data_IF_595918933858
#
_entry.id   IF_595918933858
#
_cell.length_a   1.000
_cell.length_b   1.000
_cell.length_c   1.000
_cell.angle_alpha   90.00
_cell.angle_beta   90.00
_cell.angle_gamma   90.00
#
_symmetry.space_group_name_H-M   'P 1'
#
loop_
_entity.id
_entity.type
_entity.pdbx_description
1 polymer ?
#
# COMPACT_ATOMS: atom_id res chain seq x y z
N UNK A 1 -12.95 68.91 20.13
CA UNK A 1 -12.39 67.85 20.35
C UNK A 1 -13.12 66.67 19.14
N UNK A 2 -12.26 66.63 18.52
CA UNK A 2 -12.48 65.87 17.16
C UNK A 2 -11.98 64.25 17.57
N UNK A 3 -12.86 63.26 17.54
CA UNK A 3 -12.43 62.55 17.70
C UNK A 3 -12.04 61.08 15.92
N UNK A 4 -10.51 61.02 16.04
CA UNK A 4 -10.34 60.46 14.91
C UNK A 4 -10.88 58.80 14.94
N UNK A 5 -11.51 58.62 14.53
CA UNK A 5 -11.90 56.84 14.36
C UNK A 5 -10.61 56.54 13.24
N UNK A 6 -9.54 55.72 13.96
CA UNK A 6 -8.75 54.86 12.94
C UNK A 6 -9.38 53.40 12.94
N UNK A 7 -9.62 53.33 11.34
CA UNK A 7 -10.47 52.02 10.81
C UNK A 7 -9.24 50.82 10.67
N UNK A 8 -9.28 50.20 11.28
CA UNK A 8 -8.76 48.93 11.71
C UNK A 8 -9.01 48.07 10.83
N UNK A 9 -8.22 47.88 9.57
CA UNK A 9 -8.25 46.84 7.87
C UNK A 9 -7.59 45.82 8.77
N UNK A 10 -8.21 44.39 8.30
CA UNK A 10 -7.45 43.47 8.55
C UNK A 10 -6.87 43.16 7.60
N UNK A 11 -5.32 42.59 8.39
CA UNK A 11 -4.55 42.38 7.20
C UNK A 11 -5.40 41.13 7.03
N UNK A 12 -5.66 40.99 5.97
CA UNK A 12 -5.63 39.26 5.16
C UNK A 12 -4.49 38.90 4.97
N UNK A 13 -4.30 37.68 6.01
CA UNK A 13 -2.85 36.86 5.81
C UNK A 13 -3.28 35.96 4.78
N UNK A 14 -2.60 36.09 3.84
CA UNK A 14 -2.49 35.57 2.36
C UNK A 14 -2.13 34.70 2.84
N UNK A 15 -2.80 33.67 2.79
CA UNK A 15 -2.30 31.80 2.76
C UNK A 15 -1.37 31.58 1.97
N UNK A 16 0.05 31.50 1.84
CA UNK A 16 1.25 31.01 0.97
C UNK A 16 0.10 29.15 0.25
N UNK A 17 0.24 29.38 -1.09
CA UNK A 17 -0.19 28.11 -1.54
C UNK A 17 0.75 27.08 -0.85
N UNK A 18 -0.32 26.07 -0.16
CA UNK A 18 0.97 24.64 -0.76
C UNK A 18 1.53 24.50 -1.56
N UNK A 19 2.33 24.22 -1.72
CA UNK A 19 3.87 23.87 -2.53
C UNK A 19 3.37 22.45 -3.48
N UNK A 20 3.10 22.60 -4.81
CA UNK A 20 2.70 21.12 -5.19
C UNK A 20 3.64 19.95 -5.53
N UNK A 21 3.23 18.87 -4.84
CA UNK A 21 3.74 17.79 -4.89
C UNK A 21 3.92 17.44 -6.12
N UNK A 22 5.12 16.78 -6.61
CA UNK A 22 5.53 16.68 -7.90
C UNK A 22 5.20 15.12 -7.74
N UNK A 23 4.61 14.39 -9.13
CA UNK A 23 4.41 13.46 -9.63
C UNK A 23 5.40 12.45 -10.11
N UNK A 24 6.80 13.43 -10.15
CA UNK A 24 8.34 12.26 -10.69
C UNK A 24 8.11 12.68 -12.18
N UNK A 25 9.22 12.02 -12.72
CA UNK A 25 10.31 11.15 -12.06
C UNK A 25 10.81 12.02 -10.94
N UNK A 26 11.63 11.23 -10.10
CA UNK A 26 12.28 11.78 -9.05
C UNK A 26 13.52 11.46 -8.68
N UNK A 27 14.54 12.05 -8.29
CA UNK A 27 15.82 12.04 -7.98
C UNK A 27 15.66 11.65 -6.41
N UNK A 28 16.44 11.09 -6.36
CA UNK A 28 16.63 10.67 -3.77
C UNK A 28 18.02 10.89 -3.65
N UNK A 29 18.11 11.38 -2.97
CA UNK A 29 19.12 11.55 -2.06
C UNK A 29 19.31 10.83 -0.86
N UNK A 30 20.01 10.63 -0.05
CA UNK A 30 20.11 9.93 1.81
C UNK A 30 20.26 10.98 2.35
N UNK A 31 19.34 11.48 3.18
CA UNK A 31 19.45 12.59 4.23
C UNK A 31 19.96 11.52 5.66
N UNK A 32 19.90 11.10 6.05
CA UNK A 32 20.18 9.86 7.28
C UNK A 32 20.45 8.68 7.37
N UNK A 33 21.35 7.43 7.22
CA UNK A 33 21.36 6.65 7.14
C UNK A 33 21.60 6.23 9.12
N UNK A 34 20.62 5.07 9.12
CA UNK A 34 20.31 4.74 10.31
C UNK A 34 19.83 5.15 11.31
N UNK A 35 18.57 6.10 10.98
CA UNK A 35 18.29 7.50 11.29
C UNK A 35 17.79 6.76 13.00
N UNK A 36 17.02 5.46 12.45
CA UNK A 36 16.42 4.99 13.69
C UNK A 36 16.97 3.68 13.97
N UNK A 37 17.12 3.18 15.05
CA UNK A 37 18.38 2.05 14.97
C UNK A 37 17.59 1.30 16.51
N UNK A 38 17.94 -0.26 17.19
CA UNK A 38 17.80 -0.94 17.83
C UNK A 38 17.99 -0.42 18.98
N UNK A 39 19.32 0.01 19.30
CA UNK A 39 19.66 0.59 20.76
C UNK A 39 18.68 1.81 21.25
N UNK A 40 18.39 3.10 20.25
CA UNK A 40 17.48 3.98 20.58
C UNK A 40 16.29 3.29 21.35
N UNK A 41 15.55 2.10 20.95
CA UNK A 41 14.47 1.85 21.82
C UNK A 41 14.54 1.02 22.80
N UNK A 42 16.11 0.45 22.69
CA UNK A 42 16.43 -0.65 24.11
C UNK A 42 15.98 -2.38 23.16
N UNK A 43 16.33 -2.06 22.36
CA UNK A 43 16.35 -3.92 21.49
C UNK A 43 17.47 -4.26 21.36
N UNK A 44 17.58 -5.32 21.39
CA UNK A 44 18.84 -6.33 21.05
C UNK A 44 19.44 -6.18 19.63
N UNK A 45 20.93 -6.36 19.63
CA UNK A 45 21.18 -5.94 18.39
C UNK A 45 20.67 -7.28 17.80
N UNK A 46 21.32 -7.34 17.00
CA UNK A 46 20.57 -8.61 15.39
C UNK A 46 18.34 -8.65 15.22
N UNK A 47 18.36 -7.60 15.91
CA UNK A 47 16.86 -7.50 16.11
C UNK A 47 16.06 -6.60 15.20
N UNK A 48 14.80 -6.70 14.83
CA UNK A 48 14.47 -5.73 14.09
C UNK A 48 13.44 -4.46 14.46
N UNK A 49 13.94 -3.28 13.88
CA UNK A 49 13.08 -1.94 14.13
C UNK A 49 13.04 -2.25 12.31
N UNK A 50 11.41 -1.40 12.01
CA UNK A 50 10.85 -1.87 11.11
C UNK A 50 9.71 -0.95 11.12
N UNK A 51 9.04 -0.91 9.53
CA UNK A 51 7.70 -0.50 9.33
C UNK A 51 7.61 0.95 10.05
N UNK A 52 8.46 1.48 9.25
CA UNK A 52 8.11 3.38 9.85
C UNK A 52 6.71 3.73 9.29
N UNK A 53 5.97 4.65 10.40
CA UNK A 53 5.33 6.01 9.21
C UNK A 53 5.93 6.68 9.96
N UNK A 54 5.64 8.03 8.94
CA UNK A 54 5.99 9.70 9.57
C UNK A 54 4.86 10.41 9.68
N UNK A 55 4.50 11.30 10.58
CA UNK A 55 4.14 12.78 10.21
C UNK A 55 4.01 13.87 10.94
N UNK A 56 4.16 14.99 9.80
CA UNK A 56 4.51 16.40 10.24
C UNK A 56 3.86 17.04 11.17
N UNK A 57 4.00 17.15 12.20
CA UNK A 57 3.61 18.04 13.50
C UNK A 57 3.59 19.54 13.09
N UNK A 58 2.31 20.30 13.54
CA UNK A 58 2.23 21.84 13.60
C UNK A 58 3.30 22.29 13.86
N UNK A 59 4.07 22.27 15.07
CA UNK A 59 5.21 22.61 15.07
C UNK A 59 6.37 22.22 14.04
N UNK A 60 6.47 21.74 13.07
CA UNK A 60 7.37 21.73 12.24
C UNK A 60 8.25 20.81 12.58
N UNK A 61 7.89 19.90 13.51
CA UNK A 61 8.92 18.47 13.83
C UNK A 61 8.34 17.54 13.26
N UNK A 62 8.80 16.53 13.02
CA UNK A 62 8.61 14.96 12.49
C UNK A 62 8.54 14.01 13.24
N UNK A 63 7.31 13.45 13.63
CA UNK A 63 6.99 12.22 14.70
C UNK A 63 6.87 11.20 13.95
N UNK A 64 7.63 9.81 13.88
CA UNK A 64 7.77 8.64 13.17
C UNK A 64 7.19 8.02 14.60
N UNK A 65 6.88 6.64 14.03
CA UNK A 65 5.81 5.47 14.71
C UNK A 65 6.44 4.12 14.01
N UNK A 66 7.06 3.62 14.76
CA UNK A 66 8.07 2.10 14.26
C UNK A 66 8.04 1.07 14.89
N UNK A 67 7.83 0.09 14.48
CA UNK A 67 7.86 -1.18 15.15
C UNK A 67 9.25 -1.71 15.63
N UNK A 68 9.72 -1.81 16.61
CA UNK A 68 9.80 -2.38 17.57
C UNK A 68 9.90 -3.70 18.05
N UNK A 69 10.88 -5.18 18.01
CA UNK A 69 10.54 -6.38 18.02
C UNK A 69 10.66 -5.96 20.11
N UNK A 70 9.53 -7.04 20.25
CA UNK A 70 9.35 -7.05 22.01
C UNK A 70 9.17 -5.78 22.46
N UNK A 71 9.22 -4.21 21.63
CA UNK A 71 8.16 -3.62 22.60
C UNK A 71 6.97 -2.82 22.12
N UNK A 72 6.86 -3.31 21.03
CA UNK A 72 5.02 -2.84 20.27
C UNK A 72 5.30 -1.59 19.26
N UNK A 73 5.12 -0.59 18.88
CA UNK A 73 4.63 0.54 18.37
C UNK A 73 5.53 1.52 18.99
N UNK A 74 6.91 1.96 19.11
CA UNK A 74 8.07 2.70 19.56
C UNK A 74 7.35 4.50 18.69
N UNK A 75 7.84 5.35 19.42
CA UNK A 75 7.05 6.60 18.86
C UNK A 75 9.17 7.19 18.87
N UNK A 76 9.16 8.39 18.56
CA UNK A 76 10.74 8.92 18.11
C UNK A 76 10.05 10.65 17.20
N UNK A 77 10.93 11.88 17.82
CA UNK A 77 10.89 13.12 16.94
C UNK A 77 11.89 13.27 16.27
N UNK A 78 11.95 14.10 14.91
CA UNK A 78 13.04 14.84 14.57
C UNK A 78 12.83 16.18 14.38
N UNK A 79 13.45 16.93 15.19
CA UNK A 79 13.52 18.81 14.98
C UNK A 79 14.54 19.25 13.49
N UNK A 80 15.20 18.38 12.86
CA UNK A 80 16.26 18.41 12.07
C UNK A 80 15.90 18.28 10.25
N UNK A 81 14.71 18.05 10.63
CA UNK A 81 14.26 16.77 8.96
C UNK A 81 14.63 15.71 8.55
N UNK A 82 14.77 14.83 9.59
CA UNK A 82 15.03 13.24 9.43
C UNK A 82 16.30 13.31 9.90
N UNK A 83 17.25 13.98 9.85
CA UNK A 83 18.31 14.18 10.41
C UNK A 83 19.12 13.06 11.42
N UNK A 84 18.19 13.56 12.57
CA UNK A 84 18.26 12.61 13.99
C UNK A 84 17.10 12.45 14.66
N UNK A 85 16.59 11.60 15.38
CA UNK A 85 15.44 11.46 15.96
C UNK A 85 15.65 11.18 17.05
N UNK A 86 15.31 11.77 18.47
CA UNK A 86 15.37 11.17 19.59
C UNK A 86 13.32 10.28 19.93
N UNK A 87 13.89 9.61 20.69
CA UNK A 87 12.79 8.36 21.17
C UNK A 87 11.69 9.19 22.15
N UNK A 88 10.56 9.41 22.18
CA UNK A 88 9.57 10.15 23.26
C UNK A 88 8.60 9.24 23.86
N UNK A 89 8.07 7.82 23.03
CA UNK A 89 6.86 7.33 23.82
C UNK A 89 6.68 6.00 23.13
N UNK A 90 5.72 5.38 23.77
CA UNK A 90 5.02 3.86 23.16
C UNK A 90 3.95 4.26 22.68
N UNK A 91 3.76 3.94 21.71
CA UNK A 91 1.57 4.33 21.05
C UNK A 91 1.00 3.41 22.11
N UNK A 92 0.98 2.47 22.43
CA UNK A 92 0.00 1.12 23.47
C UNK A 92 0.84 0.80 24.72
N UNK A 93 1.67 1.74 25.50
CA UNK A 93 2.06 1.50 26.74
C UNK A 93 2.86 -0.04 26.56
N UNK A 94 3.65 -0.30 25.39
CA UNK A 94 4.33 -2.12 25.01
C UNK A 94 3.37 -2.88 24.53
N UNK A 95 2.13 -2.86 24.41
CA UNK A 95 1.87 -3.99 23.42
C UNK A 95 2.26 -4.43 22.82
N UNK A 96 2.52 -5.84 22.13
CA UNK A 96 3.26 -6.25 21.16
C UNK A 96 2.55 -6.60 20.21
N UNK A 97 1.12 -6.23 20.20
CA UNK A 97 0.02 -7.43 19.49
C UNK A 97 -0.47 -6.50 17.33
N UNK A 98 0.28 -5.09 18.09
CA UNK A 98 0.66 -4.22 17.07
C UNK A 98 1.33 -3.95 16.13
N UNK A 99 1.65 -4.18 14.69
CA UNK A 99 2.96 -4.50 13.87
C UNK A 99 2.08 -3.14 12.91
N UNK A 100 3.40 -2.87 11.58
CA UNK A 100 3.34 -2.00 10.93
C UNK A 100 2.25 -0.86 10.99
N UNK A 101 2.82 0.19 11.39
CA UNK A 101 2.13 1.28 11.77
C UNK A 101 1.86 2.01 10.56
N UNK A 102 0.64 2.52 10.61
CA UNK A 102 0.27 4.05 9.19
C UNK A 102 -0.41 4.71 9.96
N UNK A 103 0.25 6.21 10.89
CA UNK A 103 0.01 7.16 11.15
C UNK A 103 -0.57 8.29 10.13
N UNK A 104 -1.84 8.65 10.67
CA UNK A 104 -2.48 10.00 9.73
C UNK A 104 -2.95 11.23 10.45
N UNK A 105 -2.11 12.34 10.67
CA UNK A 105 -2.60 13.59 11.16
C UNK A 105 -3.96 14.08 10.75
N UNK A 106 -4.70 14.33 11.71
CA UNK A 106 -6.44 14.57 11.34
C UNK A 106 -6.22 16.14 11.22
N UNK A 107 -7.74 16.60 10.57
CA UNK A 107 -7.59 18.45 10.59
C UNK A 107 -7.90 18.51 11.76
N UNK A 108 -8.14 17.87 12.94
CA UNK A 108 -8.77 18.48 14.19
C UNK A 108 -7.70 18.27 15.22
N UNK A 109 -6.15 17.96 14.72
CA UNK A 109 -5.52 17.92 15.50
C UNK A 109 -5.25 16.49 16.09
N UNK A 110 -5.88 15.76 16.03
CA UNK A 110 -5.90 14.24 16.43
C UNK A 110 -4.97 13.33 15.24
N UNK A 111 -4.42 12.24 16.02
CA UNK A 111 -4.31 11.43 15.35
C UNK A 111 -4.83 10.14 15.02
N UNK A 112 -4.85 9.16 13.79
CA UNK A 112 -5.15 8.25 13.55
C UNK A 112 -4.04 6.95 13.66
N UNK A 113 -4.67 6.13 13.81
CA UNK A 113 -2.64 5.06 13.55
C UNK A 113 -4.09 3.71 13.22
N UNK A 114 -3.35 3.63 12.36
CA UNK A 114 -3.70 1.97 11.41
C UNK A 114 -2.44 1.14 11.69
N UNK A 115 -2.90 0.05 12.13
CA UNK A 115 -1.84 -1.06 12.93
C UNK A 115 -2.63 -2.66 12.06
N UNK A 116 -1.20 -3.27 11.52
CA UNK A 116 -2.12 -4.71 11.24
C UNK A 116 -1.80 -5.57 12.19
N UNK A 117 -2.79 -6.53 12.10
CA UNK A 117 -3.30 -7.50 13.61
C UNK A 117 -2.84 -8.41 13.23
N UNK A 118 -3.96 -9.51 13.54
CA UNK A 118 -4.15 -10.89 13.31
C UNK A 118 -5.78 -11.06 12.30
N UNK A 119 -5.39 -11.07 11.38
CA UNK A 119 -7.33 -11.04 10.43
C UNK A 119 -7.38 -9.87 9.98
N UNK A 120 -6.34 -8.58 9.74
CA UNK A 120 -7.33 -7.44 9.68
C UNK A 120 -5.96 -5.98 10.10
N UNK A 121 -6.48 -4.86 10.30
CA UNK A 121 -5.89 -3.80 10.51
C UNK A 121 -6.51 -3.00 11.22
N UNK A 122 -6.55 -2.56 12.81
CA UNK A 122 -6.88 -1.85 13.51
C UNK A 122 -7.17 -0.16 13.31
N UNK A 123 -8.40 0.32 13.97
CA UNK A 123 -8.23 1.61 13.33
C UNK A 123 -7.90 2.36 15.05
N UNK A 124 -7.28 2.69 15.45
CA UNK A 124 -6.56 4.01 16.64
C UNK A 124 -6.52 4.97 16.56
N UNK A 125 -6.99 6.04 17.88
CA UNK A 125 -6.97 7.40 17.94
C UNK A 125 -6.45 7.92 19.05
N UNK A 126 -6.01 9.18 19.19
CA UNK A 126 -4.92 9.96 20.13
C UNK A 126 -5.03 11.43 19.79
N UNK A 127 -5.43 12.09 20.78
CA UNK A 127 -5.68 12.98 20.91
C UNK A 127 -4.24 14.40 20.84
N UNK A 128 -3.15 13.33 21.34
CA UNK A 128 -1.26 13.93 21.81
C UNK A 128 -0.39 12.83 20.27
N UNK A 129 -1.36 12.29 20.03
CA UNK A 129 -0.37 11.31 18.84
C UNK A 129 0.75 10.47 19.70
N UNK A 130 0.47 10.22 20.76
CA UNK A 130 1.33 9.82 22.04
C UNK A 130 0.85 8.28 22.81
N UNK A 131 -0.53 8.39 23.30
CA UNK A 131 -1.58 7.31 23.87
C UNK A 131 -2.26 7.16 22.83
N UNK A 132 -2.82 6.00 22.36
CA UNK A 132 -3.75 5.76 21.49
C UNK A 132 -4.72 4.99 22.13
N UNK A 133 -6.09 5.05 21.60
CA UNK A 133 -7.39 3.92 22.12
C UNK A 133 -7.40 3.64 20.99
N UNK A 134 -8.46 2.27 20.60
CA UNK A 134 -8.79 1.65 19.85
C UNK A 134 -10.05 2.36 19.61
N UNK A 135 -10.41 2.83 18.42
CA UNK A 135 -11.33 3.60 17.51
C UNK A 135 -12.37 2.60 17.04
N UNK A 136 -11.80 1.39 16.77
CA UNK A 136 -12.54 0.27 15.58
C UNK A 136 -11.37 -1.00 15.49
N UNK A 137 -11.95 -2.00 15.92
CA UNK A 137 -11.03 -3.21 15.42
C UNK A 137 -11.14 -4.21 14.45
N UNK A 138 -10.30 -4.01 13.77
CA UNK A 138 -10.43 -4.87 12.62
C UNK A 138 -11.55 -3.88 11.29
N UNK A 139 -10.79 -2.58 11.58
CA UNK A 139 -11.79 -1.45 10.60
C UNK A 139 -11.15 -1.77 9.10
N UNK A 140 -10.15 -2.93 9.00
CA UNK A 140 -10.34 -3.30 8.15
C UNK A 140 -9.50 -4.90 7.67
N UNK A 141 -10.86 -5.46 7.11
CA UNK A 141 -10.65 -7.15 6.91
C UNK A 141 -10.45 -7.93 6.42
N UNK A 142 -9.36 -9.01 6.37
CA UNK A 142 -8.84 -9.45 5.57
C UNK A 142 -10.21 -10.85 5.03
N UNK A 143 -10.54 -11.08 5.74
CA UNK A 143 -11.76 -12.09 5.27
C UNK A 143 -12.55 -10.89 4.02
N UNK A 144 -13.16 -9.88 3.56
CA UNK A 144 -13.23 -9.03 2.56
C UNK A 144 -13.13 -9.36 1.31
N UNK A 145 -11.61 -10.12 1.25
CA UNK A 145 -10.44 -10.29 0.43
C UNK A 145 -10.50 -12.18 0.17
N UNK A 146 -11.18 -12.64 -0.87
CA UNK A 146 -11.24 -13.89 -0.96
C UNK A 146 -9.57 -14.32 -1.56
N UNK A 147 -9.27 -13.71 -2.13
CA UNK A 147 -7.53 -14.20 -2.35
C UNK A 147 -6.87 -13.91 -1.69
N UNK A 148 -6.87 -13.16 -0.24
CA UNK A 148 -6.33 -12.98 0.26
C UNK A 148 -6.04 -13.57 1.73
N UNK A 149 -5.18 -14.11 2.71
CA UNK A 149 -4.81 -14.96 4.22
C UNK A 149 -4.90 -13.94 5.14
N UNK A 150 -4.22 -12.46 4.69
CA UNK A 150 -3.96 -11.67 6.00
C UNK A 150 -3.90 -10.29 5.06
N UNK A 151 -3.92 -8.89 5.55
CA UNK A 151 -4.04 -7.80 5.37
C UNK A 151 -2.71 -7.12 5.80
N UNK A 152 -1.76 -6.49 5.08
CA UNK A 152 -0.22 -5.76 6.09
C UNK A 152 -0.15 -4.34 5.25
N UNK A 153 0.78 -3.82 6.13
CA UNK A 153 1.05 -2.42 6.12
C UNK A 153 0.45 -1.21 5.06
N UNK A 154 -0.50 -0.86 5.36
CA UNK A 154 -1.99 -0.37 5.70
C UNK A 154 -1.17 1.29 4.77
N UNK A 155 -1.25 1.71 3.37
CA UNK A 155 -0.91 3.25 2.92
C UNK A 155 -1.99 3.80 3.37
N UNK A 156 -2.35 4.94 4.00
CA UNK A 156 -3.83 5.56 4.17
C UNK A 156 -3.42 7.47 3.39
N UNK A 157 -4.44 7.85 2.70
CA UNK A 157 -4.65 8.96 2.35
C UNK A 157 -5.91 9.80 2.36
N UNK A 158 -6.29 11.01 2.77
CA UNK A 158 -7.08 11.49 2.99
C UNK A 158 -7.50 12.75 1.37
N UNK A 159 -8.39 12.39 0.20
CA UNK A 159 -8.43 13.08 -0.46
C UNK A 159 -9.25 14.58 -0.46
N UNK A 160 -9.09 15.67 -1.45
CA UNK A 160 -9.69 16.99 -1.13
C UNK A 160 -11.08 16.61 -1.12
N UNK A 161 -11.89 16.14 -1.45
CA UNK A 161 -12.95 15.38 -1.54
C UNK A 161 -13.56 15.33 0.31
N UNK A 162 -12.22 15.39 1.12
CA UNK A 162 -12.36 14.46 2.59
C UNK A 162 -12.81 13.01 2.48
N UNK A 163 -12.88 12.43 1.17
CA UNK A 163 -12.90 11.13 1.36
C UNK A 163 -11.51 10.12 1.25
N UNK A 164 -11.34 8.95 1.86
CA UNK A 164 -10.06 7.96 2.18
C UNK A 164 -9.91 7.26 1.22
N UNK A 165 -8.52 6.91 1.08
CA UNK A 165 -8.06 5.80 0.27
C UNK A 165 -7.14 5.36 1.21
N UNK A 166 -7.23 3.49 1.23
CA UNK A 166 -6.25 3.35 1.85
C UNK A 166 -5.54 2.18 0.55
N UNK A 167 -4.54 1.83 1.02
CA UNK A 167 -3.69 0.62 -0.08
C UNK A 167 -3.21 -0.11 0.62
N UNK A 168 -3.03 -1.40 0.42
CA UNK A 168 -2.11 -1.97 1.46
C UNK A 168 -2.01 -3.59 0.63
N UNK A 169 -1.13 -4.56 1.32
CA UNK A 169 -0.90 -5.58 0.87
C UNK A 169 -1.87 -6.59 1.09
N UNK A 170 -1.80 -7.83 0.43
CA UNK A 170 -2.79 -8.95 0.53
C UNK A 170 -1.62 -10.15 0.74
N UNK A 171 -1.73 -10.39 1.87
CA UNK A 171 -1.04 -11.99 1.97
C UNK A 171 -1.39 -13.06 0.60
N UNK A 172 -1.00 -14.02 -0.18
CA UNK A 172 -1.54 -14.85 -0.55
C UNK A 172 -1.87 -15.65 0.64
N UNK A 173 -2.80 -16.64 -0.45
CA UNK A 173 -3.87 -17.41 0.83
C UNK A 173 -3.18 -19.12 0.54
N UNK A 174 -2.97 -19.85 2.06
CA UNK A 174 -2.22 -20.31 1.57
C UNK A 174 -2.71 -21.64 0.58
N UNK A 175 -2.08 -22.68 0.07
CA UNK A 175 -2.64 -23.50 -0.57
C UNK A 175 -2.92 -22.93 -2.08
N UNK A 176 -2.73 -21.96 -2.55
CA UNK A 176 -2.81 -21.28 -4.20
C UNK A 176 -1.61 -21.44 -4.70
N UNK A 177 -0.66 -21.64 -4.07
CA UNK A 177 1.33 -21.92 -4.36
C UNK A 177 1.50 -20.24 -4.13
N UNK A 178 2.88 -19.92 -4.29
CA UNK A 178 3.63 -18.92 -4.19
C UNK A 178 3.43 -17.64 -4.66
N UNK A 179 2.00 -17.42 -4.69
CA UNK A 179 1.03 -15.86 -5.11
C UNK A 179 2.25 -14.85 -4.43
N UNK A 180 2.52 -13.54 -5.36
CA UNK A 180 3.13 -13.05 -5.10
C UNK A 180 2.33 -11.91 -4.10
N UNK A 181 2.59 -10.93 -3.04
CA UNK A 181 2.01 -10.18 -2.51
C UNK A 181 1.55 -9.16 -3.54
N UNK A 182 0.32 -8.89 -3.29
CA UNK A 182 -0.47 -7.64 -4.16
C UNK A 182 -1.05 -6.65 -3.60
N UNK A 183 -0.78 -5.34 -4.25
CA UNK A 183 -1.32 -4.29 -3.71
C UNK A 183 -2.83 -4.11 -4.02
N UNK A 184 -3.52 -3.94 -3.00
CA UNK A 184 -5.37 -3.75 -3.11
C UNK A 184 -5.62 -2.48 -2.62
N UNK A 185 -6.96 -2.40 -2.75
CA UNK A 185 -7.39 -0.95 -1.74
C UNK A 185 -8.50 -0.72 -1.51
N UNK A 186 -9.03 0.41 -0.52
CA UNK A 186 -10.15 0.12 -0.06
C UNK A 186 -10.61 1.94 -0.07
N UNK A 187 -12.13 2.57 0.12
CA UNK A 187 -12.28 3.92 -0.08
C UNK A 187 -13.38 3.93 1.12
N UNK A 188 -13.09 5.03 2.00
CA UNK A 188 -13.79 5.30 3.11
C UNK A 188 -14.39 6.76 3.03
N UNK A 189 -15.32 7.13 3.34
CA UNK A 189 -16.22 8.46 3.74
C UNK A 189 -15.26 9.06 5.16
N UNK A 190 -14.99 7.80 6.02
CA UNK A 190 -14.33 8.63 7.81
C UNK A 190 -13.03 7.71 7.88
N UNK A 191 -12.62 7.37 7.13
CA UNK A 191 -11.33 6.73 7.63
C UNK A 191 -11.17 5.33 8.49
N UNK A 192 -12.68 4.76 8.93
CA UNK A 192 -12.77 3.82 9.94
C UNK A 192 -13.34 2.55 9.07
N UNK A 193 -14.84 3.30 8.53
CA UNK A 193 -15.85 2.48 7.73
C UNK A 193 -15.60 2.35 6.06
N UNK A 194 -14.70 1.15 5.91
CA UNK A 194 -13.85 0.78 4.98
C UNK A 194 -14.66 -0.32 3.76
N UNK A 195 -14.67 0.06 2.30
CA UNK A 195 -15.41 -0.64 1.64
C UNK A 195 -14.28 -1.36 0.33
N UNK A 196 -14.31 -2.42 0.29
CA UNK A 196 -13.09 -2.54 -0.43
C UNK A 196 -13.59 -2.31 -2.06
N UNK A 197 -12.89 -1.87 -2.78
CA UNK A 197 -12.40 -1.68 -4.07
C UNK A 197 -12.27 -2.80 -4.93
N UNK A 198 -13.11 -2.67 -5.77
CA UNK A 198 -12.86 -4.26 -7.14
C UNK A 198 -11.33 -4.27 -7.50
N UNK A 199 -10.81 -5.21 -7.72
CA UNK A 199 -9.83 -5.92 -8.53
C UNK A 199 -8.23 -5.04 -7.38
N UNK A 200 -6.95 -5.40 -8.46
CA UNK A 200 -6.03 -5.33 -7.89
C UNK A 200 -4.64 -4.12 -8.20
N UNK A 201 -3.97 -3.49 -7.34
CA UNK A 201 -3.66 -2.17 -7.57
C UNK A 201 -2.16 -2.69 -7.96
N UNK A 202 -1.35 -3.09 -7.26
CA UNK A 202 -0.14 -3.56 -8.08
C UNK A 202 -0.50 -5.27 -8.19
N UNK A 203 0.19 -5.50 -9.06
CA UNK A 203 0.35 -7.54 -8.87
C UNK A 203 0.47 -7.95 -9.71
N UNK A 204 0.76 -9.28 -9.83
CA UNK A 204 1.33 -9.86 -11.30
C UNK A 204 0.70 -9.67 -12.90
N UNK A 205 -0.12 -8.24 -12.60
CA UNK A 205 -0.86 -7.99 -14.39
C UNK A 205 -0.32 -6.89 -14.29
N UNK A 206 -0.01 -6.39 -13.31
CA UNK A 206 0.70 -4.72 -13.82
C UNK A 206 2.26 -4.87 -13.73
N UNK A 207 3.00 -5.68 -12.77
CA UNK A 207 4.42 -5.82 -12.89
C UNK A 207 5.10 -6.51 -14.42
N UNK A 208 4.26 -7.49 -14.51
CA UNK A 208 4.27 -8.84 -15.26
C UNK A 208 5.41 -9.74 -14.61
N UNK A 209 5.88 -9.54 -13.73
CA UNK A 209 6.74 -10.74 -12.97
C UNK A 209 5.85 -11.16 -11.71
N UNK A 210 5.59 -12.02 -11.86
CA UNK A 210 5.30 -12.97 -10.06
C UNK A 210 6.36 -12.65 -9.01
N UNK A 211 6.52 -11.40 -8.57
CA UNK A 211 7.45 -10.29 -7.61
C UNK A 211 6.20 -9.89 -6.66
N UNK A 212 6.29 -10.00 -5.01
CA UNK A 212 5.86 -9.03 -3.91
C UNK A 212 5.79 -7.49 -4.52
N UNK A 213 4.51 -6.75 -4.23
CA UNK A 213 4.51 -5.44 -4.03
C UNK A 213 3.57 -5.69 -2.44
N UNK A 214 4.80 -4.69 -1.63
CA UNK A 214 4.87 -5.01 -0.10
C UNK A 214 4.79 -3.88 0.25
N UNK A 215 3.68 -2.86 1.87
CA UNK A 215 4.12 -2.15 2.27
C UNK A 215 4.08 -0.69 1.53
N UNK A 216 2.46 -0.84 0.71
CA UNK A 216 2.38 0.90 -0.16
C UNK A 216 2.12 1.50 0.63
N UNK A 217 3.18 2.77 0.87
CA UNK A 217 2.61 3.98 1.32
C UNK A 217 2.32 4.82 -0.04
N UNK A 218 1.46 6.10 0.20
CA UNK A 218 0.50 6.58 -0.81
C UNK A 218 0.72 8.31 -0.30
N UNK A 219 1.43 9.24 -1.52
CA UNK A 219 1.08 10.42 -1.78
C UNK A 219 -0.06 11.15 -2.37
N UNK A 220 -1.08 12.22 -2.02
CA UNK A 220 -1.83 12.62 -2.72
C UNK A 220 -0.99 13.70 -3.33
N UNK A 221 -1.91 14.02 -4.62
CA UNK A 221 -1.34 15.10 -5.37
C UNK A 221 -2.54 16.63 -4.71
N UNK A 222 -1.90 17.39 -5.76
CA UNK A 222 -3.69 18.92 -5.34
C UNK A 222 -4.30 18.27 -6.46
N UNK A 223 -4.52 17.73 -7.66
CA UNK A 223 -5.80 16.78 -8.37
C UNK A 223 -6.15 15.95 -7.76
N UNK A 224 -6.29 15.37 -6.35
CA UNK A 224 -6.09 13.76 -6.14
C UNK A 224 -5.59 12.77 -6.58
N UNK A 225 -4.51 13.00 -7.92
CA UNK A 225 -3.98 11.90 -8.07
C UNK A 225 -2.93 11.24 -7.03
N UNK A 226 -2.96 9.78 -7.53
CA UNK A 226 -2.20 9.27 -6.26
C UNK A 226 -0.54 8.90 -6.89
N UNK A 227 0.31 8.88 -6.20
CA UNK A 227 1.89 7.86 -6.36
C UNK A 227 1.62 7.29 -4.78
N UNK A 228 1.86 5.90 -5.42
CA UNK A 228 2.35 4.78 -4.52
C UNK A 228 3.60 4.12 -4.67
N UNK A 229 4.36 4.12 -3.55
CA UNK A 229 5.53 3.75 -3.45
C UNK A 229 5.51 2.48 -2.37
N UNK A 230 6.07 1.21 -2.88
CA UNK A 230 5.98 0.40 -2.52
C UNK A 230 7.34 -0.58 -2.54
N UNK A 231 7.56 -1.79 -2.02
CA UNK A 231 8.89 -2.48 -1.29
C UNK A 231 8.28 -3.78 -2.15
N UNK A 232 9.51 -4.42 -3.11
CA UNK A 232 9.56 -5.72 -3.86
C UNK A 232 10.97 -6.18 -2.75
N UNK A 233 10.77 -7.56 -2.20
CA UNK A 233 10.94 -8.13 -1.33
C UNK A 233 12.16 -9.16 -2.44
N UNK A 234 12.30 -9.01 -3.62
CA UNK A 234 12.61 -10.37 -4.07
C UNK A 234 12.29 -11.76 -4.13
N UNK A 235 10.77 -11.88 -3.42
CA UNK A 235 10.22 -12.69 -2.94
C UNK A 235 10.36 -14.07 -4.06
N UNK A 236 10.72 -15.51 -3.70
CA UNK A 236 11.12 -16.25 -4.84
C UNK A 236 9.75 -16.96 -5.11
N UNK A 237 8.73 -16.79 -5.80
CA UNK A 237 7.72 -17.33 -6.29
C UNK A 237 7.12 -18.71 -6.64
N UNK A 238 8.48 -19.03 -6.22
CA UNK A 238 8.78 -21.01 -6.62
C UNK A 238 9.19 -21.65 -5.44
N UNK A 239 9.50 -21.06 -4.70
CA UNK A 239 10.32 -21.86 -3.61
C UNK A 239 11.35 -22.53 -3.31
N UNK A 240 12.39 -21.75 -4.40
CA UNK A 240 13.27 -22.34 -4.92
C UNK A 240 15.02 -21.69 -3.94
N UNK A 241 14.59 -20.87 -2.84
CA UNK A 241 15.59 -20.20 -2.21
C UNK A 241 16.58 -19.49 -2.81
N UNK A 242 15.86 -18.90 -3.71
CA UNK A 242 16.73 -18.36 -4.84
C UNK A 242 16.40 -16.25 -4.22
N UNK A 243 17.49 -15.73 -4.29
CA UNK A 243 17.08 -14.08 -3.66
C UNK A 243 17.33 -13.38 -5.26
N UNK A 244 16.39 -13.03 -5.95
CA UNK A 244 16.11 -12.12 -7.08
C UNK A 244 17.04 -10.82 -6.91
N UNK A 245 18.10 -10.83 -7.12
CA UNK A 245 18.78 -9.62 -6.81
C UNK A 245 18.98 -8.19 -8.12
N UNK A 246 18.45 -8.35 -8.65
CA UNK A 246 18.04 -7.32 -9.88
C UNK A 246 16.15 -6.74 -9.71
N UNK A 247 15.91 -5.24 -9.45
CA UNK A 247 15.06 -5.00 -9.56
C UNK A 247 13.94 -4.83 -8.32
N UNK A 248 15.03 -5.67 -7.13
CA UNK A 248 14.98 -5.81 -5.74
C UNK A 248 14.31 -4.16 -4.84
N UNK A 249 13.59 -3.50 -4.04
CA UNK A 249 14.01 -2.85 -3.48
C UNK A 249 12.84 -1.56 -3.88
N UNK A 250 13.20 -0.64 -3.50
CA UNK A 250 11.65 0.40 -3.47
C UNK A 250 11.15 0.64 -5.08
N UNK A 251 10.06 0.85 -5.60
CA UNK A 251 9.49 1.18 -6.45
C UNK A 251 8.36 2.46 -6.22
N UNK A 252 7.73 2.86 -7.53
CA UNK A 252 6.80 3.77 -7.42
C UNK A 252 5.97 3.44 -8.45
N UNK A 253 4.77 3.78 -8.53
CA UNK A 253 3.63 4.14 -9.59
C UNK A 253 2.57 5.24 -9.40
N UNK A 254 2.77 5.80 -10.50
CA UNK A 254 1.27 7.18 -10.56
C UNK A 254 0.07 6.81 -10.88
N UNK A 255 -0.93 6.94 -10.58
CA UNK A 255 -2.43 6.98 -10.68
C UNK A 255 -3.33 8.29 -10.65
N UNK A 256 -4.24 8.67 -11.98
CA UNK A 256 -5.22 9.52 -11.69
C UNK A 256 -6.24 9.08 -11.29
N UNK A 257 -6.73 7.90 -10.97
CA UNK A 257 -7.75 7.83 -10.27
C UNK A 257 -8.08 6.81 -9.33
N UNK A 258 -6.63 6.80 -8.79
CA UNK A 258 -6.30 5.97 -7.29
C UNK A 258 -6.56 4.58 -7.63
N UNK A 259 -6.67 4.26 -8.77
CA UNK A 259 -7.52 2.47 -8.85
C UNK A 259 -6.88 1.83 -10.32
N UNK A 260 -6.08 2.57 -10.78
CA UNK A 260 -5.31 2.26 -12.07
C UNK A 260 -4.19 2.99 -12.04
N UNK A 261 -3.01 2.24 -11.85
CA UNK A 261 -1.53 3.25 -11.98
C UNK A 261 -0.73 2.45 -12.99
N UNK A 262 0.50 3.50 -13.18
CA UNK A 262 1.04 3.02 -14.41
C UNK A 262 1.80 1.98 -14.49
N UNK A 263 2.79 2.65 -15.60
CA UNK A 263 3.86 1.13 -15.37
C UNK A 263 5.43 1.48 -14.12
N UNK A 264 5.63 0.65 -13.75
CA UNK A 264 6.19 0.92 -12.31
C UNK A 264 7.71 1.75 -12.29
N UNK A 265 8.13 2.38 -11.30
CA UNK A 265 9.24 3.27 -11.52
C UNK A 265 10.55 2.51 -10.49
N UNK A 266 11.47 2.00 -10.43
CA UNK A 266 12.06 1.47 -9.59
C UNK A 266 13.60 2.29 -8.78
N UNK A 267 13.62 2.53 -8.14
CA UNK A 267 15.08 3.36 -7.14
C UNK A 267 16.28 2.33 -7.27
N UNK A 268 17.26 2.29 -8.14
CA UNK A 268 18.39 1.43 -7.96
C UNK A 268 19.28 2.62 -6.67
N UNK A 269 19.12 1.94 -5.57
CA UNK A 269 19.61 2.54 -4.12
C UNK A 269 20.94 2.33 -4.16
N UNK A 270 21.72 1.28 -4.69
CA UNK A 270 23.39 1.48 -4.98
C UNK A 270 23.52 3.10 -5.46
N UNK A 271 22.71 3.19 -6.94
CA UNK A 271 23.26 4.45 -7.25
C UNK A 271 23.14 5.73 -6.16
N UNK A 272 22.40 5.78 -5.08
CA UNK A 272 21.79 6.49 -4.29
C UNK A 272 23.08 6.81 -3.31
N UNK A 273 23.52 6.26 -2.74
CA UNK A 273 24.48 5.98 -2.18
C UNK A 273 25.40 4.60 -1.61
N UNK A 274 26.47 4.57 -1.67
CA UNK A 274 27.22 2.77 -1.35
C UNK A 274 27.02 2.74 -0.25
N UNK A 275 26.32 3.03 0.55
CA UNK A 275 26.19 2.12 1.53
C UNK A 275 24.98 1.35 2.11
N UNK A 276 23.62 1.95 0.52
CA UNK A 276 22.99 1.37 0.37
C UNK A 276 22.75 -0.22 -0.11
N UNK A 277 21.96 -0.89 0.13
CA UNK A 277 21.87 -2.33 -0.74
C UNK A 277 20.46 -2.10 -1.43
N UNK A 278 20.30 -3.02 -2.20
CA UNK A 278 19.20 -3.37 -3.23
C UNK A 278 17.92 -3.73 -2.31
N UNK A 279 18.31 -4.00 -1.04
CA UNK A 279 16.99 -4.40 0.18
C UNK A 279 16.93 -3.05 0.92
N UNK A 280 17.27 -1.97 0.82
CA UNK A 280 17.20 -0.87 1.37
C UNK A 280 15.89 0.00 1.38
N UNK A 281 15.58 0.79 2.36
CA UNK A 281 13.93 1.13 1.77
C UNK A 281 12.86 0.28 1.96
N UNK A 282 13.11 -0.73 2.83
CA UNK A 282 11.79 -1.82 2.86
C UNK A 282 10.75 -1.32 3.77
N UNK A 283 9.57 -1.40 3.68
CA UNK A 283 8.86 -1.28 4.11
C UNK A 283 8.30 0.78 4.32
N UNK A 284 8.37 1.28 3.05
CA UNK A 284 8.80 2.17 3.21
C UNK A 284 7.27 3.49 3.55
N UNK A 285 7.50 4.18 4.33
CA UNK A 285 6.22 5.58 4.29
C UNK A 285 6.85 6.80 3.77
N UNK A 286 6.00 8.01 2.80
CA UNK A 286 6.27 9.11 2.77
C UNK A 286 5.43 10.22 3.15
N UNK A 287 5.85 11.68 3.34
CA UNK A 287 5.78 12.80 3.85
C UNK A 287 6.15 13.65 2.83
N UNK A 288 5.51 15.19 2.93
CA UNK A 288 5.63 16.30 2.75
C UNK A 288 6.32 16.91 3.89
N UNK A 289 7.31 17.47 3.92
CA UNK A 289 8.24 18.22 4.90
C UNK A 289 7.51 19.54 5.34
N UNK A 290 8.10 20.39 6.31
CA UNK A 290 7.69 22.00 6.44
C UNK A 290 7.75 22.94 5.43
N UNK A 291 8.59 22.47 4.26
CA UNK A 291 9.41 23.39 3.23
C UNK A 291 8.64 22.48 1.61
N UNK A 292 7.57 21.85 2.11
CA UNK A 292 7.25 20.88 0.60
C UNK A 292 8.09 19.87 0.30
N UNK A 293 9.28 19.66 0.57
CA UNK A 293 9.93 18.11 -0.05
C UNK A 293 9.49 17.04 0.24
N UNK A 294 9.48 16.18 -0.71
CA UNK A 294 9.39 14.53 -0.33
C UNK A 294 10.23 14.27 1.03
N UNK A 295 9.76 13.30 1.65
CA UNK A 295 10.52 12.52 2.22
C UNK A 295 10.34 11.29 2.17
N UNK A 296 11.09 10.81 1.96
CA UNK A 296 10.88 8.83 2.39
C UNK A 296 11.66 7.87 3.24
N UNK A 297 11.28 7.60 4.24
CA UNK A 297 11.52 6.69 5.26
C UNK A 297 11.61 5.47 4.84
N UNK A 298 12.46 4.22 5.28
CA UNK A 298 12.12 2.76 4.74
C UNK A 298 13.49 1.92 5.67
N UNK A 299 13.42 1.19 6.02
CA UNK A 299 13.81 0.20 6.57
C UNK A 299 14.93 -0.43 5.91
N UNK A 300 15.96 -1.26 6.79
CA UNK A 300 17.04 -1.65 6.23
C UNK A 300 17.87 -2.58 7.18
N UNK A 301 18.24 -3.92 7.18
CA UNK A 301 18.72 -5.30 7.92
C UNK A 301 19.81 -5.61 7.51
N UNK A 302 20.60 -5.54 8.58
CA UNK A 302 21.84 -6.77 8.63
C UNK A 302 21.67 -7.91 9.96
N UNK A 303 22.20 -8.71 9.83
CA UNK A 303 21.58 -9.78 11.02
C UNK A 303 23.14 -9.42 12.11
N UNK A 304 24.21 -8.63 11.84
CA UNK A 304 25.03 -7.90 12.82
C UNK A 304 24.63 -6.98 13.88
N UNK A 305 24.03 -6.22 12.96
CA UNK A 305 23.33 -4.76 13.48
C UNK A 305 21.67 -4.91 14.09
N UNK A 306 20.79 -5.30 13.29
CA UNK A 306 19.19 -5.68 13.09
C UNK A 306 18.75 -4.80 12.49
N UNK A 307 17.12 -4.32 12.66
CA UNK A 307 16.91 -3.63 11.14
C UNK A 307 16.93 -2.36 11.79
N UNK A 308 16.97 -1.25 11.03
CA UNK A 308 16.96 0.34 11.09
C UNK A 308 16.61 1.19 9.76
N UNK A 309 15.71 2.25 10.42
CA UNK A 309 15.14 3.04 9.03
C UNK A 309 16.47 4.14 9.12
N UNK A 310 16.67 4.21 6.73
CA UNK A 310 16.63 5.31 6.38
C UNK A 310 16.13 6.59 6.01
N UNK A 311 16.54 7.75 5.89
CA UNK A 311 16.00 8.95 5.74
C UNK A 311 16.10 9.16 4.19
N UNK A 312 15.27 9.42 3.29
CA UNK A 312 15.76 10.26 1.79
C UNK A 312 15.12 11.71 1.74
N UNK A 313 15.74 12.26 0.31
CA UNK A 313 14.63 13.40 0.04
C UNK A 313 14.41 12.80 -1.24
N UNK A 314 13.39 12.50 -2.26
CA UNK A 314 12.77 13.19 -3.37
C UNK A 314 12.97 14.23 -3.99
N UNK A 315 12.94 14.50 -4.80
CA UNK A 315 13.35 16.09 -5.88
C UNK A 315 12.74 15.27 -7.05
N UNK A 316 12.01 16.43 -7.99
CA UNK A 316 11.72 16.59 -9.59
C UNK A 316 13.28 16.31 -9.83
N UNK A 317 13.54 15.14 -10.99
CA UNK A 317 14.45 14.98 -11.50
C UNK A 317 14.33 14.14 -12.60
N UNK A 318 15.25 13.77 -13.19
CA UNK A 318 15.99 13.22 -14.83
C UNK A 318 14.98 11.51 -14.56
N UNK A 319 14.92 11.08 -13.19
CA UNK A 319 14.36 10.00 -12.93
C UNK A 319 15.08 8.97 -12.27
N UNK A 320 15.12 8.51 -11.50
CA UNK A 320 16.08 7.04 -11.51
C UNK A 320 16.04 6.12 -12.58
N UNK A 321 17.49 5.47 -12.48
CA UNK A 321 17.50 4.95 -13.93
C UNK A 321 16.03 3.77 -14.30
N UNK A 322 15.94 3.59 -15.68
CA UNK A 322 14.55 2.52 -16.22
C UNK A 322 15.27 1.78 -15.75
N UNK A 323 14.07 0.89 -15.52
CA UNK A 323 14.06 -0.66 -14.20
C UNK A 323 14.88 -0.76 -15.61
N UNK A 324 16.02 -1.82 -14.80
CA UNK A 324 16.85 -2.68 -15.93
C UNK A 324 16.22 -3.70 -17.08
N UNK A 325 16.29 -3.09 -18.16
CA UNK A 325 14.85 -3.22 -19.32
C UNK A 325 15.18 -5.31 -18.81
N UNK A 326 13.72 -5.69 -18.66
CA UNK A 326 14.18 -7.66 -18.57
C UNK A 326 14.12 -7.77 -17.19
N UNK A 327 13.42 -7.12 -15.95
CA UNK A 327 12.93 -8.69 -15.46
C UNK A 327 12.35 -9.47 -15.68
N UNK A 328 11.78 -9.74 -17.17
CA UNK A 328 11.48 -10.66 -17.72
C UNK A 328 13.05 -11.44 -18.31
N UNK A 329 14.24 -10.65 -18.61
CA UNK A 329 15.48 -11.67 -18.60
C UNK A 329 15.98 -12.09 -17.65
N UNK A 330 16.00 -10.93 -16.99
CA UNK A 330 16.32 -11.48 -15.24
C UNK A 330 16.05 -12.71 -14.67
N UNK A 331 14.89 -12.93 -14.54
CA UNK A 331 13.89 -14.01 -14.08
C UNK A 331 14.05 -15.11 -15.09
N UNK A 332 14.20 -15.02 -16.30
CA UNK A 332 14.52 -15.98 -17.66
C UNK A 332 16.04 -16.68 -16.58
N UNK A 333 16.77 -16.00 -16.64
CA UNK A 333 17.96 -16.51 -16.45
C UNK A 333 18.31 -17.04 -15.23
N UNK A 334 17.68 -16.72 -14.06
CA UNK A 334 17.24 -17.09 -12.84
C UNK A 334 16.93 -18.20 -12.84
N UNK A 335 15.79 -18.56 -13.19
CA UNK A 335 14.85 -19.06 -13.22
C UNK A 335 14.85 -20.47 -14.04
N UNK A 336 15.12 -20.83 -15.09
CA UNK A 336 15.62 -22.12 -16.18
C UNK A 336 14.33 -22.27 -16.31
N UNK A 337 13.09 -21.28 -16.15
CA UNK A 337 11.54 -22.26 -16.81
C UNK A 337 11.30 -21.81 -17.98
N UNK A 338 10.15 -22.02 -18.35
CA UNK A 338 9.81 -21.76 -20.03
C UNK A 338 10.26 -20.05 -20.38
N UNK A 339 10.65 -20.03 -21.24
CA UNK A 339 10.46 -18.35 -21.90
C UNK A 339 9.03 -17.40 -21.35
N UNK A 340 8.88 -16.54 -20.35
CA UNK A 340 7.93 -15.36 -20.60
C UNK A 340 7.92 -15.07 -21.49
N UNK A 341 6.90 -14.35 -22.16
CA UNK A 341 6.78 -13.92 -23.14
C UNK A 341 7.69 -12.23 -22.51
N UNK A 342 8.00 -11.88 -23.65
CA UNK A 342 9.14 -10.60 -23.84
C UNK A 342 8.74 -9.40 -23.17
N UNK A 343 9.11 -8.66 -22.18
CA UNK A 343 8.67 -7.73 -21.62
C UNK A 343 8.31 -6.91 -22.60
N UNK A 344 6.85 -6.14 -22.93
CA UNK A 344 6.73 -4.62 -24.20
C UNK A 344 5.70 -6.25 -24.59
N UNK A 345 5.69 -7.32 -24.92
CA UNK A 345 4.31 -7.79 -25.36
C UNK A 345 3.46 -7.76 -24.57
N UNK A 346 2.33 -6.91 -25.58
CA UNK A 346 0.85 -6.83 -24.65
C UNK A 346 0.68 -8.11 -24.19
N UNK A 347 0.17 -7.98 -23.01
CA UNK A 347 -0.19 -9.35 -22.02
C UNK A 347 -1.26 -9.73 -23.34
N UNK A 348 -1.21 -11.39 -23.79
CA UNK A 348 -2.24 -11.32 -24.62
C UNK A 348 -3.52 -11.56 -23.74
N UNK A 349 -4.59 -10.79 -23.36
CA UNK A 349 -5.52 -11.22 -22.71
C UNK A 349 -5.69 -12.93 -22.96
N UNK A 350 -5.89 -13.40 -21.89
CA UNK A 350 -6.06 -14.49 -21.90
C UNK A 350 -7.83 -14.76 -22.55
N UNK A 351 -7.31 -15.20 -23.69
CA UNK A 351 -9.01 -15.23 -24.39
C UNK A 351 -10.05 -15.70 -23.69
N UNK A 352 -11.42 -15.02 -23.05
CA UNK A 352 -12.05 -15.32 -22.34
C UNK A 352 -11.74 -17.07 -22.87
N UNK A 353 -11.67 -17.55 -21.91
CA UNK A 353 -12.33 -19.40 -22.29
C UNK A 353 -13.25 -19.32 -22.80
N UNK A 354 -13.94 -20.23 -23.94
CA UNK A 354 -15.06 -20.15 -24.47
C UNK A 354 -16.06 -20.21 -22.91
N UNK A 355 -16.89 -19.34 -23.02
CA UNK A 355 -17.59 -19.58 -22.14
C UNK A 355 -18.54 -20.70 -21.90
N UNK A 356 -18.40 -21.88 -21.08
CA UNK A 356 -18.98 -23.32 -21.64
C UNK A 356 -20.09 -22.67 -22.10
N UNK A 357 -21.05 -22.85 -23.28
CA UNK A 357 -22.39 -22.57 -23.16
C UNK A 357 -23.01 -23.96 -21.99
N UNK A 358 -23.39 -22.82 -21.15
CA UNK A 358 -24.24 -23.63 -20.34
C UNK A 358 -25.32 -24.91 -20.57
N UNK A 359 -25.10 -26.55 -21.34
CA UNK A 359 -25.69 -26.88 -21.83
C UNK A 359 -27.24 -26.61 -21.06
N UNK A 360 -28.34 -26.15 -21.59
CA UNK A 360 -29.44 -26.02 -21.12
C UNK A 360 -29.91 -27.10 -21.13
N UNK A 361 -30.51 -28.58 -19.63
CA UNK A 361 -30.34 -29.40 -19.22
C UNK A 361 -32.07 -29.29 -19.78
N UNK A 362 -32.31 -29.91 -21.52
CA UNK A 362 -33.82 -30.19 -22.13
C UNK A 362 -34.27 -30.76 -21.13
N UNK A 363 -35.65 -30.60 -20.37
CA UNK A 363 -36.66 -30.88 -19.53
C UNK A 363 -37.78 -31.70 -20.73
N UNK A 364 -38.44 -32.74 -20.34
CA UNK A 364 -39.40 -33.20 -21.42
C UNK A 364 -40.72 -33.63 -20.12
N UNK A 365 -41.66 -32.93 -20.30
CA UNK A 365 -43.23 -32.96 -19.96
C UNK A 365 -43.94 -33.78 -21.27
N UNK A 366 -44.73 -34.27 -20.38
CA UNK A 366 -45.95 -35.28 -20.84
C UNK A 366 -46.90 -34.24 -20.56
N UNK A 367 -48.04 -33.78 -21.67
CA UNK A 367 -48.86 -33.20 -21.88
C UNK A 367 -50.17 -34.12 -22.09
N UNK A 368 -51.50 -34.04 -21.69
CA UNK A 368 -52.71 -35.03 -22.19
C UNK A 368 -53.93 -33.91 -22.33
N UNK A 369 -54.70 -34.39 -23.13
CA UNK A 369 -55.69 -33.69 -23.56
C UNK A 369 -56.89 -35.07 -24.38
N UNK A 370 -57.87 -35.24 -23.47
CA UNK A 370 -58.61 -36.62 -23.31
C UNK A 370 -57.95 -37.82 -23.53
N UNK A 371 -58.30 -38.85 -24.72
CA UNK A 371 -57.00 -40.22 -24.68
C UNK A 371 -55.78 -39.75 -25.28
N UNK A 372 -55.16 -38.41 -25.84
CA UNK A 372 -54.37 -37.80 -26.55
C UNK A 372 -52.84 -37.20 -25.71
N UNK A 373 -51.55 -37.94 -26.16
CA UNK A 373 -50.91 -37.29 -25.04
C UNK A 373 -49.49 -36.86 -26.25
N UNK A 374 -49.05 -35.82 -25.94
CA UNK A 374 -47.69 -35.30 -26.22
C UNK A 374 -46.94 -34.66 -25.84
N UNK A 375 -45.21 -35.08 -26.12
CA UNK A 375 -44.25 -34.94 -25.14
C UNK A 375 -43.72 -33.76 -25.62
N UNK A 376 -43.30 -32.70 -24.76
CA UNK A 376 -42.90 -31.27 -25.22
C UNK A 376 -41.76 -31.36 -24.27
N UNK A 377 -40.45 -30.43 -25.12
CA UNK A 377 -39.07 -30.53 -24.51
C UNK A 377 -38.59 -29.01 -24.69
N UNK A 378 -38.06 -28.94 -23.60
CA UNK A 378 -37.21 -27.53 -23.22
C UNK A 378 -36.66 -27.00 -22.72
N UNK A 379 -36.18 -25.86 -21.92
CA UNK A 379 -35.53 -25.04 -20.64
C UNK A 379 -36.66 -25.37 -19.95
N UNK A 380 -37.76 -24.52 -20.74
CA UNK A 380 -38.92 -24.57 -19.64
C UNK A 380 -40.15 -24.94 -19.84
N UNK A 381 -40.30 -26.16 -20.66
CA UNK A 381 -41.75 -26.59 -21.59
C UNK A 381 -42.57 -26.61 -20.95
N UNK A 382 -43.80 -25.60 -21.46
CA UNK A 382 -45.35 -25.57 -21.42
C UNK A 382 -45.97 -26.34 -21.57
N UNK A 383 -47.19 -26.94 -21.51
CA UNK A 383 -48.23 -27.60 -22.24
C UNK A 383 -48.74 -26.86 -22.98
N UNK A 384 -49.11 -27.33 -24.54
CA UNK A 384 -49.83 -26.47 -25.54
C UNK A 384 -51.27 -26.30 -25.23
N UNK A 385 -51.98 -25.55 -25.55
CA UNK A 385 -53.52 -24.60 -25.51
C UNK A 385 -54.55 -25.68 -25.33
N UNK A 386 -54.97 -25.85 -24.37
CA UNK A 386 -56.23 -27.28 -23.72
C UNK A 386 -55.26 -28.51 -23.95
N UNK A 387 -54.16 -28.83 -23.75
CA UNK A 387 -53.50 -29.59 -22.97
C UNK A 387 -53.39 -29.24 -21.35
N UNK A 388 -53.28 -30.50 -20.79
CA UNK A 388 -52.63 -30.31 -18.93
C UNK A 388 -51.67 -31.43 -18.68
N UNK A 389 -50.58 -30.79 -18.30
CA UNK A 389 -49.68 -31.60 -17.48
C UNK A 389 -50.07 -32.97 -16.90
N UNK A 390 -48.86 -33.89 -17.31
CA UNK A 390 -49.66 -35.04 -16.04
C UNK A 390 -48.62 -35.24 -15.39
#
# INVERSE_FOLDING_TARGET
MVLLLSALFPLSQVQAATPAVPKGPYDASLISYRALTPDMFGVASGQPVADVSVILLPNGKLRAYVFAQNKGIEIAESADNGKTFIRVGNAFGGDKGNGQPRAVALSDGRVRLYTSVSGGVNCSISSDGLTFTLEKANCLLASDYSEASGLAGPGVVQLSTGKWKAYFSGLPKAGTGPDPWQVYSASSDDGVNWIRDAGVRIGVGASRIKRSAEHPTAIRHSDNSITLFYFDNGADPEGTGKVYSNGNGLHYSHSSDGLTFSEEKWFDMSKIDSRLSSTEMNDPDVLLDKDGNILLLGGGFTQSFGGYINVMALKPGQGTAPFPGDRCLAAKIVLGGPPNPPCGAKAVQPTPAPVAKTEVKKITITCTKGKVTKKVSGAAPKCPAGYKKK
#
